data_IF_119980851901
#
_entry.id   IF_119980851901
#
_cell.length_a   1.000
_cell.length_b   1.000
_cell.length_c   1.000
_cell.angle_alpha   90.00
_cell.angle_beta   90.00
_cell.angle_gamma   90.00
#
_symmetry.space_group_name_H-M   'P 1'
#
loop_
_entity.id
_entity.type
_entity.pdbx_description
1 polymer ?
#
# COMPACT_ATOMS: atom_id res chain seq x y z
N UNK A 1 -10.59 17.96 23.59
CA UNK A 1 -8.88 18.04 23.27
C UNK A 1 -8.28 17.33 22.90
N UNK A 2 -8.01 16.79 23.89
CA UNK A 2 -7.13 15.14 24.19
C UNK A 2 -7.61 14.05 23.81
N UNK A 3 -8.76 13.63 23.29
CA UNK A 3 -9.11 12.77 22.20
C UNK A 3 -8.06 13.09 20.89
N UNK A 4 -8.58 14.27 20.89
CA UNK A 4 -8.14 14.94 19.01
C UNK A 4 -6.75 14.67 18.80
N UNK A 5 -6.14 15.69 20.12
CA UNK A 5 -4.59 15.28 19.86
C UNK A 5 -4.15 13.87 20.05
N UNK A 6 -4.50 13.12 20.41
CA UNK A 6 -4.45 11.67 20.87
C UNK A 6 -4.93 10.67 19.46
N UNK A 7 -5.58 11.35 18.89
CA UNK A 7 -6.29 10.52 17.60
C UNK A 7 -4.91 10.91 16.51
N UNK A 8 -4.47 12.13 16.38
CA UNK A 8 -3.68 12.95 15.52
C UNK A 8 -2.61 12.23 15.39
N UNK A 9 -1.71 12.46 16.42
CA UNK A 9 -0.04 11.73 17.23
C UNK A 9 -0.41 10.26 16.57
N UNK A 10 -1.56 9.58 16.95
CA UNK A 10 -1.77 8.04 16.65
C UNK A 10 -1.66 7.91 14.92
N UNK A 11 -2.39 8.91 14.44
CA UNK A 11 -2.69 9.18 12.80
C UNK A 11 -1.37 9.35 12.25
N UNK A 12 -0.42 10.14 12.71
CA UNK A 12 0.63 10.76 12.13
C UNK A 12 1.27 9.67 12.03
N UNK A 13 1.92 8.80 13.30
CA UNK A 13 3.36 8.19 13.41
C UNK A 13 2.08 7.01 13.06
N UNK A 14 1.34 6.02 12.57
CA UNK A 14 0.75 5.64 11.66
C UNK A 14 0.97 5.52 10.11
N UNK A 15 0.80 7.28 9.71
CA UNK A 15 0.98 7.36 8.65
C UNK A 15 2.20 7.41 7.75
N UNK A 16 3.29 8.11 9.19
CA UNK A 16 4.65 8.41 8.56
C UNK A 16 5.82 6.45 9.16
N UNK A 17 5.17 6.06 9.50
CA UNK A 17 5.42 4.51 9.50
C UNK A 17 5.26 3.33 8.34
N UNK A 18 4.32 3.89 7.98
CA UNK A 18 3.66 3.18 6.47
C UNK A 18 4.33 3.59 5.46
N UNK A 19 4.79 5.02 5.35
CA UNK A 19 5.39 5.88 4.35
C UNK A 19 6.83 5.31 4.55
N UNK A 20 7.44 5.35 5.37
CA UNK A 20 8.69 4.84 5.56
C UNK A 20 8.97 3.27 5.31
N UNK A 21 8.33 2.42 5.20
CA UNK A 21 7.81 1.26 5.11
C UNK A 21 7.92 1.09 3.46
N UNK A 22 6.74 1.80 2.79
CA UNK A 22 6.64 1.89 1.27
C UNK A 22 7.51 2.25 0.62
N UNK A 23 8.27 3.65 0.89
CA UNK A 23 9.43 4.16 0.30
C UNK A 23 10.77 3.02 0.79
N UNK A 24 10.61 2.24 1.45
CA UNK A 24 11.75 1.22 2.01
C UNK A 24 11.73 0.12 0.61
N UNK A 25 10.56 -0.18 0.74
CA UNK A 25 10.02 -1.48 -0.08
C UNK A 25 10.09 -0.55 -2.18
N UNK A 26 9.81 0.27 -2.07
CA UNK A 26 10.31 0.89 -3.48
C UNK A 26 11.47 0.61 -3.81
N UNK A 27 12.28 1.15 -2.98
CA UNK A 27 13.78 1.24 -2.94
C UNK A 27 14.29 0.16 -3.21
N UNK A 28 14.34 -1.01 -2.11
CA UNK A 28 14.57 -2.26 -2.53
C UNK A 28 14.27 -3.28 -3.92
N UNK A 29 13.15 -2.55 -4.66
CA UNK A 29 12.40 -3.23 -5.21
C UNK A 29 12.23 -2.93 -6.84
N UNK A 30 12.36 -1.40 -6.71
CA UNK A 30 12.42 -0.41 -8.08
C UNK A 30 13.18 -1.01 -9.27
N UNK A 31 14.43 -1.95 -9.09
CA UNK A 31 15.24 -2.31 -9.85
C UNK A 31 14.90 -3.68 -10.77
N UNK A 32 13.36 -4.05 -10.45
CA UNK A 32 13.23 -5.46 -10.44
C UNK A 32 11.33 -4.82 -11.08
N UNK A 33 10.94 -3.80 -10.65
CA UNK A 33 9.57 -3.28 -11.18
C UNK A 33 10.15 -2.12 -12.10
N UNK A 34 8.94 -2.45 -13.05
CA UNK A 34 9.12 -0.96 -14.12
C UNK A 34 8.28 0.43 -13.08
N UNK A 35 9.42 1.27 -13.63
CA UNK A 35 9.65 2.46 -13.23
C UNK A 35 8.02 3.56 -13.47
N UNK A 36 7.35 2.93 -14.60
CA UNK A 36 5.86 3.23 -14.79
C UNK A 36 4.84 2.93 -13.94
N UNK A 37 5.23 1.75 -13.01
CA UNK A 37 4.15 0.79 -12.07
C UNK A 37 4.86 1.63 -10.52
N UNK A 38 6.03 2.10 -10.58
CA UNK A 38 6.31 3.07 -9.15
C UNK A 38 5.91 4.62 -9.23
N UNK A 39 6.20 5.14 -10.31
CA UNK A 39 5.68 6.25 -10.16
C UNK A 39 4.35 6.92 -9.87
N UNK A 40 3.44 6.22 -9.77
CA UNK A 40 2.25 6.48 -9.38
C UNK A 40 2.37 6.34 -7.11
N UNK A 41 2.95 5.02 -6.86
CA UNK A 41 3.82 4.70 -5.52
C UNK A 41 4.44 5.93 -5.11
N UNK A 42 5.28 6.82 -6.15
CA UNK A 42 6.31 7.38 -5.03
C UNK A 42 4.99 9.06 -5.19
N UNK A 43 3.98 9.41 -6.20
CA UNK A 43 3.29 10.27 -6.05
C UNK A 43 2.29 10.30 -4.70
N UNK A 44 1.88 8.94 -3.97
CA UNK A 44 1.07 8.56 -3.06
C UNK A 44 2.04 8.95 -2.09
N UNK A 45 3.43 8.51 -1.86
CA UNK A 45 4.20 9.06 -0.76
C UNK A 45 4.57 10.38 -0.82
N UNK A 46 4.84 11.14 -1.83
CA UNK A 46 4.91 12.43 -1.65
C UNK A 46 3.81 13.38 -0.77
N UNK A 47 2.51 12.95 -1.91
CA UNK A 47 1.17 13.50 -0.80
C UNK A 47 0.90 12.87 0.97
N UNK A 48 1.32 11.66 1.20
CA UNK A 48 1.56 11.48 2.46
C UNK A 48 2.52 12.05 3.22
N UNK A 49 3.73 12.33 3.01
CA UNK A 49 4.95 13.42 3.65
C UNK A 49 4.25 14.90 3.63
N UNK A 50 3.23 15.69 2.79
CA UNK A 50 2.38 16.67 2.53
C UNK A 50 1.58 17.07 3.68
N UNK A 51 0.66 15.56 3.72
CA UNK A 51 -0.59 15.39 4.61
C UNK A 51 0.21 15.28 5.90
N UNK A 52 1.27 14.36 6.18
CA UNK A 52 2.32 14.72 7.45
C UNK A 52 2.42 15.82 8.30
N UNK A 53 2.93 16.88 6.88
CA UNK A 53 3.70 17.88 7.61
C UNK A 53 2.55 19.25 7.34
N UNK A 54 1.39 19.09 6.98
CA UNK A 54 -0.06 19.74 6.92
C UNK A 54 -0.88 19.38 8.44
N UNK A 55 -0.19 18.23 9.27
CA UNK A 55 -1.04 18.35 10.68
C UNK A 55 -2.53 18.05 10.50
N UNK A 56 -3.08 17.77 9.46
CA UNK A 56 -4.60 18.06 8.96
C UNK A 56 -4.95 16.67 9.65
N UNK A 57 -5.74 15.91 10.53
CA UNK A 57 -6.08 14.70 10.86
C UNK A 57 -6.63 13.99 9.52
N UNK A 58 -7.88 14.95 9.29
CA UNK A 58 -8.84 14.29 7.72
C UNK A 58 -7.62 13.82 6.70
N UNK A 59 -6.29 14.95 6.50
CA UNK A 59 -5.75 14.54 5.51
C UNK A 59 -4.92 13.09 5.61
N UNK A 60 -4.47 13.33 6.48
CA UNK A 60 -3.18 12.40 7.34
C UNK A 60 -4.28 10.86 7.02
N UNK A 61 -5.83 10.92 7.55
CA UNK A 61 -6.49 9.70 7.56
C UNK A 61 -6.71 8.99 6.41
N UNK A 62 -6.94 10.16 5.08
CA UNK A 62 -7.43 9.75 3.80
C UNK A 62 -5.84 9.16 2.97
N UNK A 63 -5.04 9.79 3.58
CA UNK A 63 -3.74 9.37 2.91
C UNK A 63 -3.23 7.98 3.18
N UNK A 64 -3.38 8.01 4.39
CA UNK A 64 -3.28 6.48 5.19
C UNK A 64 -3.70 5.05 4.50
N UNK A 65 -5.11 5.65 4.33
CA UNK A 65 -5.91 4.83 3.52
C UNK A 65 -5.50 4.40 1.88
N UNK A 66 -5.05 6.12 1.21
CA UNK A 66 -4.47 5.50 0.18
C UNK A 66 -3.07 4.61 0.00
N UNK A 67 -2.54 4.96 0.93
CA UNK A 67 -0.88 4.13 1.26
C UNK A 67 -1.18 2.57 1.25
N UNK A 68 -2.25 2.12 2.08
CA UNK A 68 -2.62 0.90 2.23
C UNK A 68 -2.78 0.10 0.85
N UNK A 69 -3.61 0.86 0.13
CA UNK A 69 -4.07 0.41 -1.12
C UNK A 69 -3.14 0.39 -1.98
N UNK A 70 -2.41 1.31 -1.86
CA UNK A 70 -1.32 1.75 -3.22
C UNK A 70 -0.49 0.63 -2.41
N UNK A 71 -0.04 0.19 -1.43
CA UNK A 71 0.90 -1.01 -0.90
C UNK A 71 0.43 -2.11 -0.99
N UNK A 72 -0.80 -2.54 -1.36
CA UNK A 72 -1.25 -3.79 -1.57
C UNK A 72 -1.02 -4.15 -3.04
N UNK A 73 -1.40 -2.82 -4.16
CA UNK A 73 -1.03 -2.78 -5.40
C UNK A 73 0.49 -2.89 -5.89
N UNK A 74 1.66 -2.96 -4.53
CA UNK A 74 2.79 -2.56 -5.07
C UNK A 74 3.41 -4.18 -4.37
N UNK A 75 2.55 -4.83 -3.33
CA UNK A 75 2.62 -6.10 -3.39
C UNK A 75 2.46 -7.30 -4.24
N UNK A 76 1.57 -7.23 -4.74
CA UNK A 76 0.17 -7.55 -6.05
C UNK A 76 1.61 -7.34 -7.29
N UNK A 77 2.18 -6.51 -7.58
CA UNK A 77 3.03 -6.22 -8.93
C UNK A 77 4.05 -6.94 -7.69
N UNK A 78 5.08 -7.23 -6.57
CA UNK A 78 6.63 -7.61 -6.20
C UNK A 78 5.94 -9.87 -6.33
N UNK A 79 4.98 -9.73 -6.11
CA UNK A 79 4.32 -11.39 -6.30
C UNK A 79 4.74 -11.49 -7.66
N UNK A 80 3.94 -10.87 -8.92
CA UNK A 80 3.86 -10.81 -10.15
C UNK A 80 5.20 -11.04 -10.79
N UNK A 81 5.96 -10.10 -10.62
CA UNK A 81 7.29 -10.21 -10.39
C UNK A 81 8.23 -11.02 -9.96
N UNK A 82 8.63 -11.30 -8.90
CA UNK A 82 8.67 -12.37 -8.05
C UNK A 82 8.26 -14.06 -8.87
N UNK A 83 6.99 -14.11 -9.32
CA UNK A 83 6.35 -15.44 -9.90
C UNK A 83 7.07 -15.53 -11.41
N UNK A 84 7.04 -14.41 -12.35
CA UNK A 84 7.80 -14.50 -13.49
C UNK A 84 9.74 -14.81 -12.89
N UNK A 85 10.19 -14.90 -11.92
CA UNK A 85 11.47 -14.92 -11.74
C UNK A 85 11.15 -16.57 -11.10
N UNK A 86 10.28 -17.14 -10.47
CA UNK A 86 10.45 -18.22 -9.74
C UNK A 86 10.47 -19.82 -10.32
N UNK A 87 11.03 -19.97 -10.84
CA UNK A 87 11.83 -21.33 -11.18
C UNK A 87 12.46 -21.67 -10.37
N UNK A 88 12.45 -21.36 -8.75
CA UNK A 88 13.51 -21.03 -7.95
C UNK A 88 13.39 -20.17 -6.80
N UNK A 89 13.04 -20.91 -5.69
CA UNK A 89 13.30 -20.41 -4.01
C UNK A 89 12.35 -19.88 -3.88
N UNK A 90 11.51 -20.54 -2.38
CA UNK A 90 11.17 -20.53 -1.50
C UNK A 90 11.36 -18.84 -0.43
N UNK A 91 10.33 -18.15 0.29
CA UNK A 91 10.65 -17.40 1.49
C UNK A 91 10.26 -16.06 1.53
N UNK A 92 9.55 -15.71 2.34
CA UNK A 92 8.99 -14.84 3.27
C UNK A 92 8.77 -13.31 2.41
N UNK A 93 7.51 -12.75 2.71
CA UNK A 93 7.36 -11.42 2.90
C UNK A 93 6.12 -11.32 4.15
N UNK A 94 5.93 -11.78 5.24
CA UNK A 94 5.09 -11.14 6.36
C UNK A 94 3.42 -11.12 6.21
N UNK A 95 2.94 -11.92 6.20
CA UNK A 95 1.54 -12.00 7.01
C UNK A 95 1.38 -12.47 8.59
N UNK A 96 1.93 -11.17 9.62
CA UNK A 96 1.59 -11.32 10.82
C UNK A 96 -0.19 -11.39 10.90
N UNK A 97 -0.62 -13.08 10.27
CA UNK A 97 -2.11 -13.06 10.58
C UNK A 97 -2.30 -13.57 12.53
N UNK A 98 -2.65 -13.17 12.97
CA UNK A 98 -3.34 -12.68 14.06
C UNK A 98 -4.82 -12.96 13.69
N UNK A 99 -5.16 -14.43 13.65
CA UNK A 99 -6.66 -14.90 13.88
C UNK A 99 -7.01 -16.27 13.36
N UNK A 100 -6.69 -16.88 14.19
CA UNK A 100 -7.49 -18.19 14.47
C UNK A 100 -9.25 -18.11 14.69
N UNK A 101 -9.27 -18.86 13.60
CA UNK A 101 -11.10 -19.99 13.75
C UNK A 101 -11.56 -19.87 12.32
N UNK A 102 -11.53 -21.24 11.96
CA UNK A 102 -11.98 -21.79 11.07
C UNK A 102 -13.24 -21.57 10.09
N UNK A 103 -13.17 -22.38 9.06
CA UNK A 103 -15.00 -23.13 8.43
C UNK A 103 -15.08 -22.07 6.90
N UNK A 104 -14.78 -23.18 6.15
CA UNK A 104 -15.68 -23.58 4.91
C UNK A 104 -15.94 -22.43 3.48
N UNK A 105 -15.11 -22.64 2.30
CA UNK A 105 -15.87 -22.39 1.39
C UNK A 105 -17.41 -23.29 0.97
N UNK A 106 -18.12 -22.26 -0.46
CA UNK A 106 -17.37 -22.35 -1.47
C UNK A 106 -18.25 -20.97 -2.15
N UNK A 107 -17.15 -20.29 -3.59
CA UNK A 107 -17.72 -19.72 -4.31
C UNK A 107 -18.53 -18.34 -4.40
N UNK A 108 -17.41 -17.30 -5.43
CA UNK A 108 -17.44 -16.72 -5.30
C UNK A 108 -16.73 -15.98 -7.26
N UNK A 109 -17.14 -15.91 -7.57
CA UNK A 109 -16.61 -15.84 -9.22
C UNK A 109 -15.54 -14.67 -8.92
N UNK A 110 -14.40 -14.77 -10.16
CA UNK A 110 -13.78 -13.04 -9.61
C UNK A 110 -14.59 -12.40 -11.01
N UNK A 111 -15.22 -11.44 -10.62
CA UNK A 111 -15.48 -10.09 -10.93
C UNK A 111 -14.15 -9.06 -11.34
N UNK A 112 -13.78 -9.51 -12.32
CA UNK A 112 -12.65 -8.51 -13.48
C UNK A 112 -12.97 -7.60 -13.10
N UNK A 113 -13.61 -6.19 -12.19
CA UNK A 113 -13.27 -5.19 -12.22
C UNK A 113 -12.26 -4.39 -11.86
N UNK A 114 -11.37 -3.94 -12.63
CA UNK A 114 -10.40 -3.38 -12.57
C UNK A 114 -11.02 -2.29 -13.61
N UNK A 115 -11.86 -1.30 -12.90
CA UNK A 115 -12.34 0.02 -13.61
C UNK A 115 -10.84 0.92 -13.40
N UNK A 116 -9.83 0.65 -14.28
CA UNK A 116 -8.77 1.47 -14.86
C UNK A 116 -9.62 3.20 -14.94
N UNK A 117 -10.26 3.38 -14.58
CA UNK A 117 -10.56 4.88 -14.51
C UNK A 117 -9.10 5.80 -15.69
N UNK A 118 -8.81 5.29 -16.98
CA UNK A 118 -7.69 5.70 -17.56
C UNK A 118 -8.53 6.98 -18.86
N UNK A 119 -8.64 7.94 -17.57
CA UNK A 119 -9.76 9.38 -18.16
C UNK A 119 -8.71 9.98 -19.60
N UNK A 120 -8.70 9.31 -20.77
CA UNK A 120 -8.73 9.85 -21.80
C UNK A 120 -8.40 11.41 -22.11
N UNK A 121 -7.09 11.85 -22.05
CA UNK A 121 -6.44 13.51 -22.64
C UNK A 121 -6.30 13.50 -24.11
N UNK A 122 -7.40 14.10 -24.95
CA UNK A 122 -7.13 13.68 -26.12
C UNK A 122 -8.17 15.38 -26.21
#
# INVERSE_FOLDING_TARGET
EDKKRHEEIQTKNQLDSLVYNTEKTINENKDKVDAEQIKPLEGALASAKKALESGELESMKKELENLNQVSHKLAELMYKASASSAQGSETQAGEQSAGNGGGTQPNAKPDDVIDAEFKDVN
#
